data_IF_576223533042
#
_entry.id   IF_576223533042
#
_cell.length_a   1.000
_cell.length_b   1.000
_cell.length_c   1.000
_cell.angle_alpha   90.00
_cell.angle_beta   90.00
_cell.angle_gamma   90.00
#
_symmetry.space_group_name_H-M   'P 1'
#
loop_
_entity.id
_entity.type
_entity.pdbx_description
1 polymer ?
#
# COMPACT_ATOMS: atom_id res chain seq x y z
N UNK A 1 -11.88 1.54 6.94
CA UNK A 1 -11.23 0.52 6.53
C UNK A 1 -11.36 -0.96 7.39
N UNK A 2 -11.53 -1.07 8.68
CA UNK A 2 -12.16 -2.27 9.15
C UNK A 2 -13.00 -2.89 8.96
N UNK A 3 -14.75 -1.96 9.00
CA UNK A 3 -15.58 -2.46 8.31
C UNK A 3 -15.72 -2.95 7.69
N UNK A 4 -15.17 -2.06 6.11
CA UNK A 4 -14.98 -2.95 4.78
C UNK A 4 -14.47 -3.81 4.47
N UNK A 5 -12.92 -4.19 5.44
CA UNK A 5 -12.56 -5.38 5.40
C UNK A 5 -13.28 -6.86 5.91
N UNK A 6 -14.03 -6.56 7.18
CA UNK A 6 -15.24 -7.23 7.21
C UNK A 6 -16.01 -7.66 6.85
N UNK A 7 -16.79 -6.89 5.59
CA UNK A 7 -17.79 -7.35 4.73
C UNK A 7 -17.01 -8.14 3.84
N UNK A 8 -16.17 -7.70 3.17
CA UNK A 8 -15.48 -8.31 2.47
C UNK A 8 -15.24 -10.27 2.76
N UNK A 9 -14.33 -10.22 4.03
CA UNK A 9 -14.22 -11.52 4.42
C UNK A 9 -15.53 -12.14 4.62
N UNK A 10 -16.05 -11.47 5.13
CA UNK A 10 -17.96 -12.18 5.16
C UNK A 10 -18.84 -12.54 4.01
N UNK A 11 -18.24 -11.91 3.02
CA UNK A 11 -18.75 -12.42 1.23
C UNK A 11 -17.65 -13.43 0.76
N UNK A 12 -16.48 -13.36 1.30
CA UNK A 12 -15.59 -14.32 0.57
C UNK A 12 -15.33 -15.63 1.20
N UNK A 13 -16.12 -15.40 2.69
CA UNK A 13 -16.28 -16.99 3.65
C UNK A 13 -17.66 -17.33 3.05
N UNK A 14 -18.90 -17.12 2.58
CA UNK A 14 -19.50 -17.38 1.64
C UNK A 14 -19.84 -18.27 0.65
N UNK A 15 -18.92 -17.30 0.29
CA UNK A 15 -18.59 -18.00 -1.62
C UNK A 15 -17.86 -19.15 -1.29
N UNK A 16 -16.87 -19.47 -0.37
CA UNK A 16 -15.84 -20.26 -0.07
C UNK A 16 -16.57 -21.54 0.27
N UNK A 17 -17.94 -21.39 1.22
CA UNK A 17 -18.92 -22.22 1.86
C UNK A 17 -20.03 -22.96 1.03
N UNK A 18 -20.13 -22.00 -0.02
CA UNK A 18 -20.91 -22.13 -1.17
C UNK A 18 -19.90 -23.24 -2.19
N UNK A 19 -18.96 -23.20 -2.42
CA UNK A 19 -17.89 -23.83 -3.43
C UNK A 19 -17.93 -25.43 -2.36
N UNK A 20 -17.83 -24.92 -1.10
CA UNK A 20 -17.59 -26.32 -0.51
C UNK A 20 -18.86 -27.40 -0.57
N UNK A 21 -20.12 -26.05 -0.41
CA UNK A 21 -21.28 -27.26 -0.41
C UNK A 21 -20.88 -28.04 -1.91
N UNK A 22 -20.75 -27.62 -2.91
CA UNK A 22 -20.88 -27.82 -4.58
C UNK A 22 -19.86 -29.12 -4.62
N UNK A 23 -18.77 -28.75 -4.17
CA UNK A 23 -17.53 -29.19 -4.66
C UNK A 23 -17.03 -30.25 -4.14
N UNK A 24 -17.51 -30.22 -2.57
CA UNK A 24 -16.92 -30.51 -0.97
C UNK A 24 -15.81 -29.45 -0.79
N UNK A 25 -15.33 -29.54 0.10
CA UNK A 25 -14.07 -28.82 1.13
C UNK A 25 -12.79 -28.57 0.72
N UNK A 26 -12.28 -27.62 0.99
CA UNK A 26 -10.39 -28.27 0.72
C UNK A 26 -9.68 -29.61 1.33
N UNK A 27 -8.83 -30.44 0.98
CA UNK A 27 -8.57 -31.98 1.12
C UNK A 27 -7.90 -31.96 2.79
N UNK A 28 -7.54 -30.70 3.27
CA UNK A 28 -7.06 -30.91 4.99
C UNK A 28 -7.95 -30.26 5.50
N UNK A 29 -9.16 -30.30 5.53
CA UNK A 29 -10.35 -29.48 6.33
C UNK A 29 -11.05 -29.86 7.46
N UNK A 30 -10.67 -29.69 8.58
CA UNK A 30 -10.76 -30.09 9.75
C UNK A 30 -11.71 -28.85 10.86
N UNK A 31 -12.62 -29.21 11.24
CA UNK A 31 -13.21 -27.78 11.91
C UNK A 31 -12.81 -27.90 13.44
N UNK A 32 -11.91 -28.78 13.94
CA UNK A 32 -11.57 -29.13 15.21
C UNK A 32 -10.02 -28.10 14.80
N UNK A 33 -9.12 -28.04 14.04
CA UNK A 33 -8.27 -27.52 13.88
C UNK A 33 -8.12 -25.92 13.07
N UNK A 34 -8.98 -25.88 12.32
CA UNK A 34 -9.20 -24.26 11.54
C UNK A 34 -9.34 -23.36 12.72
N UNK A 35 -9.05 -22.25 12.58
CA UNK A 35 -9.12 -21.17 13.35
C UNK A 35 -9.30 -19.73 12.02
N UNK A 36 -10.97 -19.77 12.16
CA UNK A 36 -11.73 -18.74 11.37
C UNK A 36 -11.09 -17.44 11.45
N UNK A 37 -11.02 -16.49 10.61
CA UNK A 37 -10.48 -15.03 11.39
C UNK A 37 -11.87 -14.45 12.01
N UNK A 38 -13.10 -14.24 11.47
CA UNK A 38 -14.08 -14.15 12.21
C UNK A 38 -14.43 -14.40 14.04
N UNK A 39 -13.57 -15.63 14.12
CA UNK A 39 -13.18 -15.82 15.96
C UNK A 39 -12.19 -15.07 16.55
N UNK A 40 -11.00 -14.87 15.46
CA UNK A 40 -9.69 -14.26 16.11
C UNK A 40 -9.62 -13.00 15.50
N UNK A 41 -10.49 -12.13 14.83
CA UNK A 41 -10.20 -11.01 14.46
C UNK A 41 -10.45 -10.04 15.88
N UNK A 42 -9.29 -9.24 16.45
CA UNK A 42 -9.44 -8.41 17.01
C UNK A 42 -10.66 -7.47 17.26
N UNK A 43 -11.12 -6.94 17.99
CA UNK A 43 -12.55 -6.21 17.75
C UNK A 43 -12.16 -4.44 17.36
N UNK A 44 -13.11 -3.68 16.99
CA UNK A 44 -12.14 -2.46 16.90
C UNK A 44 -11.63 -1.62 17.94
N UNK A 45 -12.68 -1.58 19.08
CA UNK A 45 -11.94 -1.17 20.59
C UNK A 45 -11.21 -1.41 20.89
N UNK A 46 -10.70 -2.82 20.50
CA UNK A 46 -8.96 -3.13 20.96
C UNK A 46 -7.86 -2.30 20.40
N UNK A 47 -8.13 -2.48 19.07
CA UNK A 47 -7.55 -1.71 18.07
C UNK A 47 -6.90 -0.52 18.28
N UNK A 48 -8.16 0.43 18.49
CA UNK A 48 -8.56 1.79 19.07
C UNK A 48 -7.59 1.81 20.46
N UNK A 49 -8.21 0.96 21.43
CA UNK A 49 -7.69 1.18 22.85
C UNK A 49 -5.99 0.84 22.97
N UNK A 50 -5.21 -0.04 22.01
CA UNK A 50 -3.83 -0.28 21.44
C UNK A 50 -3.18 0.96 21.30
N UNK A 51 -4.14 1.51 20.21
CA UNK A 51 -3.87 2.51 19.39
C UNK A 51 -3.73 4.28 19.85
N UNK A 52 -4.04 3.89 21.57
CA UNK A 52 -4.35 5.17 22.23
C UNK A 52 -5.36 6.22 21.67
N UNK A 53 -6.51 5.61 20.85
CA UNK A 53 -7.45 6.66 20.06
C UNK A 53 -8.72 6.48 20.67
N UNK A 54 -9.38 7.39 20.99
CA UNK A 54 -11.09 7.47 21.11
C UNK A 54 -12.07 6.96 19.65
N UNK A 55 -12.82 6.01 19.79
CA UNK A 55 -13.94 5.73 19.19
C UNK A 55 -14.77 7.06 19.15
N UNK A 56 -15.26 7.70 20.18
CA UNK A 56 -15.28 9.64 20.44
C UNK A 56 -15.22 10.50 19.46
N UNK A 57 -13.79 10.49 18.95
CA UNK A 57 -13.37 11.09 18.19
C UNK A 57 -13.42 10.70 16.68
N UNK A 58 -13.97 9.67 16.31
CA UNK A 58 -14.88 9.65 14.96
C UNK A 58 -15.98 10.27 14.16
N UNK A 59 -15.62 10.75 13.05
CA UNK A 59 -16.79 11.99 12.91
C UNK A 59 -17.93 11.07 12.67
N UNK A 60 -18.68 12.19 12.92
CA UNK A 60 -20.38 11.93 13.00
C UNK A 60 -20.91 11.12 11.47
N UNK A 61 -20.24 12.04 10.40
CA UNK A 61 -19.78 11.18 8.90
C UNK A 61 -20.04 9.93 8.60
N UNK A 62 -18.36 9.75 9.23
CA UNK A 62 -17.80 8.10 9.31
C UNK A 62 -19.08 7.56 10.11
N UNK A 63 -19.30 7.68 10.91
CA UNK A 63 -20.35 7.00 11.76
C UNK A 63 -21.94 6.69 11.14
N UNK A 64 -22.42 7.73 10.20
CA UNK A 64 -23.14 7.51 9.29
C UNK A 64 -22.81 6.50 8.33
N UNK A 65 -22.08 6.83 7.14
CA UNK A 65 -21.92 6.36 6.39
C UNK A 65 -21.49 4.39 7.06
N UNK A 66 -20.97 4.06 8.40
CA UNK A 66 -20.98 2.98 9.11
C UNK A 66 -22.20 2.28 9.15
N UNK A 67 -23.31 2.91 9.50
CA UNK A 67 -24.39 2.64 9.78
C UNK A 67 -25.37 2.28 8.79
N UNK A 68 -24.62 3.11 7.57
CA UNK A 68 -25.51 2.80 6.39
C UNK A 68 -25.30 1.67 5.95
N UNK A 69 -24.28 0.42 6.41
CA UNK A 69 -23.85 -0.15 5.46
C UNK A 69 -24.48 -2.06 5.84
N UNK A 70 -24.27 -2.60 5.19
CA UNK A 70 -25.06 -4.12 4.69
C UNK A 70 -24.56 -4.75 6.39
N UNK A 71 -25.39 -5.75 7.06
CA UNK A 71 -25.33 -6.14 8.32
C UNK A 71 -24.57 -7.81 7.97
N UNK A 72 -23.62 -8.19 9.13
CA UNK A 72 -22.67 -9.06 8.51
C UNK A 72 -23.61 -10.39 9.70
N UNK A 73 -23.38 -11.13 9.49
CA UNK A 73 -24.17 -12.13 10.59
C UNK A 73 -23.20 -13.73 10.50
N UNK A 74 -22.08 -13.12 11.30
CA UNK A 74 -21.14 -14.60 11.63
C UNK A 74 -21.59 -16.24 12.30
N UNK A 75 -22.74 -15.69 12.72
CA UNK A 75 -23.26 -17.16 12.97
C UNK A 75 -23.84 -18.43 12.20
N UNK A 76 -24.18 -17.39 11.07
CA UNK A 76 -25.04 -17.90 9.65
C UNK A 76 -23.68 -19.11 8.58
N UNK A 77 -22.33 -17.57 8.59
CA UNK A 77 -21.19 -18.17 7.86
C UNK A 77 -20.96 -19.94 9.36
N UNK A 78 -20.56 -19.37 10.25
CA UNK A 78 -20.33 -20.68 11.19
C UNK A 78 -21.41 -22.00 11.30
N UNK A 79 -22.64 -21.35 11.03
CA UNK A 79 -23.32 -23.02 11.18
C UNK A 79 -23.33 -23.25 9.60
N UNK A 80 -22.90 -23.46 8.42
CA UNK A 80 -22.50 -23.23 7.01
C UNK A 80 -21.44 -23.42 7.12
N UNK A 81 -20.20 -23.47 8.01
CA UNK A 81 -18.98 -23.67 7.61
C UNK A 81 -18.78 -25.22 8.47
N UNK A 82 -19.55 -25.18 9.55
CA UNK A 82 -19.62 -26.60 10.22
C UNK A 82 -20.35 -27.46 8.92
N UNK A 83 -21.37 -27.20 8.39
CA UNK A 83 -22.33 -28.39 7.69
C UNK A 83 -21.46 -28.13 6.74
N UNK A 84 -20.72 -27.49 6.05
CA UNK A 84 -20.02 -28.26 4.36
C UNK A 84 -18.65 -27.79 4.28
N UNK A 85 -18.31 -27.42 5.64
CA UNK A 85 -16.61 -27.05 5.35
C UNK A 85 -16.43 -25.31 4.26
N UNK A 86 -14.79 -25.37 4.05
CA UNK A 86 -14.79 -24.62 3.31
C UNK A 86 -14.07 -24.97 2.07
N UNK A 87 -14.55 -24.24 1.18
CA UNK A 87 -13.17 -24.88 -0.59
C UNK A 87 -12.10 -24.29 -0.09
N UNK A 88 -11.65 -23.03 0.42
CA UNK A 88 -10.62 -22.39 0.19
C UNK A 88 -10.04 -22.35 1.72
N UNK A 89 -8.25 -22.95 1.64
CA UNK A 89 -7.90 -23.00 3.34
C UNK A 89 -7.61 -21.27 4.01
N UNK A 90 -7.23 -20.44 2.64
CA UNK A 90 -6.93 -19.34 2.99
C UNK A 90 -8.39 -18.60 1.56
N UNK A 91 -8.57 -17.13 2.23
CA UNK A 91 -9.70 -16.69 1.40
C UNK A 91 -9.05 -15.08 0.98
N UNK A 92 -8.36 -14.38 1.66
CA UNK A 92 -8.07 -13.14 1.92
C UNK A 92 -6.25 -12.86 1.85
N UNK A 93 -5.81 -12.32 0.39
CA UNK A 93 -4.35 -11.22 0.95
C UNK A 93 -4.56 -10.17 -0.17
N UNK A 94 -3.49 -8.64 0.57
CA UNK A 94 -3.81 -7.80 -0.12
C UNK A 94 -2.49 -7.68 -0.93
N UNK A 95 -2.40 -7.54 -1.88
CA UNK A 95 -0.99 -7.83 -3.09
C UNK A 95 -0.95 -6.36 -3.52
N UNK A 96 0.31 -5.60 -3.69
CA UNK A 96 0.95 -5.04 -4.75
C UNK A 96 -0.20 -4.68 -5.70
N UNK A 97 -1.10 -3.73 -6.56
CA UNK A 97 -2.08 -3.83 -7.46
C UNK A 97 -1.30 -2.32 -8.19
N UNK A 98 -0.10 -2.19 -8.57
CA UNK A 98 0.55 -0.87 -9.35
C UNK A 98 0.08 -0.86 -10.67
N UNK A 99 0.05 -1.94 -11.22
CA UNK A 99 -0.06 -2.21 -12.90
C UNK A 99 -1.75 -2.18 -12.82
N UNK A 100 -2.00 -2.88 -12.26
CA UNK A 100 -3.76 -3.51 -12.40
C UNK A 100 -4.46 -1.85 -12.14
N UNK A 101 -4.23 -1.41 -10.65
CA UNK A 101 -4.51 0.17 -10.39
C UNK A 101 -4.69 1.00 -11.77
N UNK A 102 -3.65 1.31 -12.36
CA UNK A 102 -3.16 1.92 -14.09
C UNK A 102 -4.32 1.38 -14.59
N UNK A 103 -5.00 0.18 -14.66
CA UNK A 103 -5.42 -0.61 -15.83
C UNK A 103 -6.98 -0.06 -15.29
N UNK A 104 -7.05 -0.35 -13.74
CA UNK A 104 -8.28 0.33 -13.08
C UNK A 104 -8.88 1.66 -13.62
N UNK A 105 -7.62 2.62 -13.44
CA UNK A 105 -7.74 3.95 -13.36
C UNK A 105 -8.46 4.29 -12.29
N UNK A 106 -7.77 3.55 -10.69
CA UNK A 106 -8.03 3.76 -9.71
C UNK A 106 -6.48 3.68 -8.68
N UNK A 107 -6.42 4.18 -7.20
CA UNK A 107 -5.52 3.92 -6.51
C UNK A 107 -5.00 2.84 -6.55
N UNK A 108 -3.66 2.70 -6.11
CA UNK A 108 -3.06 0.93 -5.99
C UNK A 108 -3.67 1.02 -4.52
N UNK A 109 -3.93 -0.43 -4.42
CA UNK A 109 -4.59 -0.93 -3.40
C UNK A 109 -4.71 -0.12 -2.66
N UNK A 110 -4.62 -0.61 -0.99
CA UNK A 110 -4.81 0.00 -0.05
C UNK A 110 -3.88 1.40 0.53
N UNK A 111 -3.09 1.93 -0.74
CA UNK A 111 -2.27 2.93 -0.26
C UNK A 111 -3.05 4.28 -0.61
N UNK A 112 -2.15 5.41 0.35
CA UNK A 112 -2.29 6.67 0.06
C UNK A 112 -2.08 7.33 -1.25
N UNK A 113 -2.50 8.01 -1.77
CA UNK A 113 -2.01 8.52 -3.22
C UNK A 113 -0.86 8.72 -3.00
N UNK A 114 0.54 8.45 -3.89
CA UNK A 114 1.95 8.54 -3.37
C UNK A 114 2.09 10.26 -3.77
N UNK A 115 1.58 10.27 -4.98
CA UNK A 115 2.04 11.83 -5.84
C UNK A 115 0.56 12.00 -6.64
N UNK A 116 0.13 14.19 -6.33
CA UNK A 116 -0.78 13.86 -6.73
C UNK A 116 -0.61 14.61 -8.43
N UNK A 117 0.86 14.90 -8.96
CA UNK A 117 1.27 14.79 -9.68
C UNK A 117 2.47 14.48 -10.10
N UNK A 118 2.55 13.77 -11.40
CA UNK A 118 4.05 13.09 -11.55
C UNK A 118 4.69 13.24 -13.14
N UNK A 119 5.96 13.43 -13.17
CA UNK A 119 6.21 13.60 -14.33
C UNK A 119 6.82 11.62 -15.49
N UNK A 120 5.88 11.43 -16.02
CA UNK A 120 6.35 10.40 -16.72
C UNK A 120 6.97 10.85 -18.44
N UNK A 121 8.60 9.69 -18.31
CA UNK A 121 9.44 9.84 -19.32
C UNK A 121 9.19 8.58 -20.34
N UNK A 122 8.51 9.08 -21.24
CA UNK A 122 8.24 8.30 -22.42
C UNK A 122 9.67 8.27 -23.56
N UNK A 123 9.42 7.50 -24.22
CA UNK A 123 10.20 7.78 -25.54
C UNK A 123 9.91 8.71 -26.38
N UNK A 124 8.72 9.08 -26.49
CA UNK A 124 8.42 10.46 -27.34
C UNK A 124 8.47 11.82 -26.70
N UNK A 125 8.68 11.68 -25.08
CA UNK A 125 8.73 13.18 -24.81
C UNK A 125 8.50 12.68 -23.03
N UNK A 126 8.07 14.08 -22.44
CA UNK A 126 7.92 13.91 -20.95
C UNK A 126 6.76 14.64 -20.59
N UNK A 127 5.79 13.57 -20.36
CA UNK A 127 4.31 14.43 -20.15
C UNK A 127 4.33 14.41 -18.12
N UNK A 128 3.35 15.75 -18.12
CA UNK A 128 3.20 15.44 -16.48
C UNK A 128 1.26 14.71 -16.35
N UNK A 129 1.72 14.03 -15.34
CA UNK A 129 0.55 13.06 -15.29
C UNK A 129 -0.25 13.42 -14.02
N UNK A 130 -1.58 14.09 -14.13
CA UNK A 130 -2.06 14.86 -12.72
C UNK A 130 -3.35 13.72 -12.55
N UNK A 131 -3.47 13.11 -11.16
CA UNK A 131 -4.72 12.61 -10.62
C UNK A 131 -6.28 13.61 -11.12
N UNK A 132 -6.74 12.73 -11.48
CA UNK A 132 -8.18 13.09 -12.24
C UNK A 132 -9.24 13.74 -10.97
N UNK A 133 -8.98 13.19 -9.76
CA UNK A 133 -10.08 14.12 -9.15
C UNK A 133 -9.79 15.45 -8.50
N UNK A 134 -8.53 15.22 -8.23
CA UNK A 134 -7.75 16.21 -8.03
C UNK A 134 -7.52 17.22 -9.15
N UNK A 135 -7.81 17.72 -9.84
CA UNK A 135 -8.00 18.36 -11.34
C UNK A 135 -9.20 18.82 -11.09
N UNK A 136 -10.28 17.84 -11.23
CA UNK A 136 -11.46 17.89 -10.77
C UNK A 136 -11.49 19.06 -10.03
N UNK A 137 -11.13 18.66 -8.44
CA UNK A 137 -11.38 19.49 -7.56
C UNK A 137 -10.96 21.07 -7.86
N UNK A 138 -9.69 21.16 -8.59
CA UNK A 138 -8.99 22.57 -8.82
C UNK A 138 -9.44 23.17 -9.52
N UNK A 139 -10.46 22.79 -10.99
CA UNK A 139 -11.15 23.53 -11.36
C UNK A 139 -12.64 24.17 -10.92
N UNK A 140 -13.39 23.20 -9.43
CA UNK A 140 -14.31 23.56 -9.21
C UNK A 140 -13.92 25.47 -8.22
N UNK A 141 -12.28 25.59 -8.15
CA UNK A 141 -11.83 26.42 -7.56
C UNK A 141 -10.95 27.48 -8.81
N UNK A 142 -11.32 27.27 -10.08
CA UNK A 142 -10.95 27.95 -10.89
C UNK A 142 -9.02 28.23 -10.86
N UNK A 143 -8.61 26.77 -10.15
CA UNK A 143 -7.39 26.67 -9.79
C UNK A 143 -6.42 25.69 -10.94
N UNK A 144 -7.47 25.79 -11.96
CA UNK A 144 -6.09 24.04 -12.75
C UNK A 144 -5.60 24.99 -13.80
N UNK A 145 -4.90 25.97 -13.54
CA UNK A 145 -4.03 26.73 -14.84
C UNK A 145 -2.25 25.75 -14.90
N UNK A 146 -1.98 25.75 -16.18
CA UNK A 146 -0.63 25.03 -15.99
C UNK A 146 0.14 25.45 -14.67
N UNK A 147 0.26 26.33 -14.56
CA UNK A 147 0.95 27.41 -13.60
C UNK A 147 0.73 26.20 -12.48
N UNK A 148 -0.34 26.27 -11.41
CA UNK A 148 -0.73 25.26 -10.38
C UNK A 148 -0.12 23.72 -10.95
N UNK A 149 -0.96 23.50 -11.88
CA UNK A 149 -0.60 22.27 -11.99
C UNK A 149 1.18 21.89 -12.18
N UNK A 150 1.95 22.51 -12.63
CA UNK A 150 3.21 22.28 -12.60
C UNK A 150 4.06 22.28 -11.29
N UNK A 151 3.33 23.44 -10.88
CA UNK A 151 4.13 23.25 -9.25
C UNK A 151 3.37 22.73 -8.49
N UNK A 152 2.43 22.02 -8.79
CA UNK A 152 2.27 20.67 -7.50
C UNK A 152 2.89 19.59 -8.09
N UNK A 153 3.11 19.79 -9.23
CA UNK A 153 4.22 18.55 -10.09
C UNK A 153 5.63 18.61 -9.77
N UNK A 154 5.99 19.45 -9.30
CA UNK A 154 6.92 20.56 -8.27
C UNK A 154 7.37 19.36 -6.82
N UNK A 155 6.37 19.76 -6.04
CA UNK A 155 5.75 19.72 -4.41
C UNK A 155 5.96 18.63 -4.78
N UNK A 156 5.01 17.64 -5.34
CA UNK A 156 4.28 16.65 -5.21
C UNK A 156 2.93 16.24 -4.17
N UNK A 157 3.02 17.36 -3.65
CA UNK A 157 1.78 17.65 -2.40
C UNK A 157 1.50 19.07 -2.20
N UNK A 158 0.00 19.14 -2.16
CA UNK A 158 -0.76 20.30 -1.78
C UNK A 158 -0.71 20.83 -0.22
N UNK A 159 -0.47 19.59 0.31
CA UNK A 159 -0.96 19.92 2.04
C UNK A 159 -0.32 21.18 3.04
N UNK A 160 0.99 21.60 2.42
CA UNK A 160 1.40 22.83 3.05
C UNK A 160 1.33 24.11 2.04
N UNK A 161 0.69 23.99 0.84
CA UNK A 161 0.49 25.07 -0.16
C UNK A 161 -0.41 26.23 0.56
N UNK A 162 -0.16 27.36 0.88
CA UNK A 162 -1.35 27.91 1.82
C UNK A 162 -2.21 29.01 0.39
N UNK A 163 -1.52 28.77 -0.77
CA UNK A 163 -2.41 29.24 -1.82
C UNK A 163 -3.44 28.27 -2.11
N UNK A 164 -3.86 27.18 -1.69
CA UNK A 164 -4.42 26.11 -2.05
C UNK A 164 -5.50 26.18 -1.21
N UNK A 165 -7.03 26.03 -1.38
CA UNK A 165 -8.02 25.75 -0.26
C UNK A 165 -7.68 24.55 0.72
N UNK A 166 -8.02 25.14 2.20
CA UNK A 166 -7.54 24.28 2.72
C UNK A 166 -8.48 22.97 2.57
N UNK A 167 -9.34 22.76 2.01
CA UNK A 167 -10.50 21.59 2.30
C UNK A 167 -9.83 20.95 0.96
N UNK A 168 -8.99 21.49 0.13
CA UNK A 168 -8.27 20.34 -1.01
C UNK A 168 -7.31 19.71 -0.56
N UNK A 169 -6.10 20.87 0.44
CA UNK A 169 -5.23 20.50 1.22
C UNK A 169 -5.36 19.08 1.88
N UNK A 170 -6.69 19.64 2.77
CA UNK A 170 -6.91 18.03 3.66
C UNK A 170 -7.19 17.09 2.95
N UNK A 171 -7.65 17.00 2.13
CA UNK A 171 -8.19 15.74 1.48
C UNK A 171 -7.05 14.88 0.40
N UNK A 172 -6.53 16.19 -0.07
CA UNK A 172 -5.38 15.40 -1.01
C UNK A 172 -3.85 15.18 -0.80
N UNK A 173 -4.07 15.01 0.70
CA UNK A 173 -2.79 14.24 1.76
C UNK A 173 -2.45 13.34 0.34
N UNK A 174 -0.79 13.70 0.40
CA UNK A 174 -0.15 12.49 -0.19
C UNK A 174 0.70 11.08 1.09
N UNK A 175 1.30 10.29 0.09
CA UNK A 175 1.70 9.16 1.49
C UNK A 175 2.25 9.77 2.39
N UNK A 176 3.54 10.82 1.54
CA UNK A 176 4.49 11.34 2.84
C UNK A 176 4.25 12.80 3.87
N UNK A 177 2.50 12.88 3.60
CA UNK A 177 1.84 13.62 4.11
C UNK A 177 1.04 13.25 5.46
N UNK A 178 0.82 12.06 5.63
CA UNK A 178 0.52 10.98 6.18
C UNK A 178 1.10 10.72 7.65
N UNK A 179 1.19 11.05 8.75
CA UNK A 179 1.86 10.52 9.58
C UNK A 179 2.10 8.70 9.95
N UNK A 180 3.15 8.37 9.78
CA UNK A 180 3.69 6.93 9.85
C UNK A 180 2.84 5.87 10.48
N UNK A 181 2.05 6.27 12.18
CA UNK A 181 1.46 6.04 12.74
C UNK A 181 0.15 5.48 11.95
N UNK A 182 -0.26 6.60 11.34
CA UNK A 182 -1.69 6.38 10.60
C UNK A 182 -2.08 5.39 9.48
N UNK A 183 -0.60 4.95 9.11
CA UNK A 183 -0.39 4.25 7.76
C UNK A 183 -0.54 2.84 8.44
N UNK A 184 0.29 2.75 9.63
CA UNK A 184 0.06 1.74 10.41
C UNK A 184 -1.44 0.79 11.20
N UNK A 185 -2.31 1.97 11.61
CA UNK A 185 -3.12 1.81 12.16
C UNK A 185 -4.34 1.33 10.60
N UNK A 186 -4.14 1.92 9.13
CA UNK A 186 -4.74 1.85 8.14
C UNK A 186 -4.35 0.34 7.98
N UNK A 187 -3.27 -0.27 8.13
CA UNK A 187 -2.93 -1.47 8.10
C UNK A 187 -3.74 -2.70 8.77
N UNK A 188 -3.58 -2.64 9.90
CA UNK A 188 -4.16 -3.40 11.18
C UNK A 188 -5.72 -3.26 11.05
N UNK A 189 -6.19 -2.25 10.71
CA UNK A 189 -7.62 -2.17 10.43
C UNK A 189 -8.05 -3.92 9.45
N UNK A 190 -7.40 -3.23 8.15
CA UNK A 190 -7.05 -4.01 6.90
C UNK A 190 -6.78 -6.06 7.58
N UNK A 191 -6.11 -5.68 8.20
CA UNK A 191 -5.04 -6.99 8.96
C UNK A 191 -6.02 -8.30 9.86
N UNK A 192 -6.69 -7.60 10.36
CA UNK A 192 -7.62 -8.01 11.39
C UNK A 192 -8.80 -8.57 10.55
N UNK A 193 -9.37 -8.65 9.56
CA UNK A 193 -10.07 -9.42 8.50
C UNK A 193 -9.70 -10.58 7.67
N UNK A 194 -8.00 -10.16 7.06
CA UNK A 194 -7.39 -10.94 6.36
C UNK A 194 -6.61 -11.95 7.06
N UNK A 195 -6.47 -13.35 6.23
CA UNK A 195 -6.07 -14.52 6.80
C UNK A 195 -4.77 -14.55 5.99
N UNK A 196 -4.06 -14.11 4.97
CA UNK A 196 -2.84 -13.78 4.50
C UNK A 196 -1.89 -12.46 4.98
N UNK A 197 -1.23 -11.92 4.16
CA UNK A 197 -0.46 -10.91 4.17
C UNK A 197 -1.32 -9.53 3.72
N UNK A 198 -0.79 -8.32 4.44
CA UNK A 198 -1.11 -7.18 3.50
C UNK A 198 0.24 -6.36 3.34
N UNK A 199 -0.06 -6.03 1.99
CA UNK A 199 1.20 -5.56 1.93
C UNK A 199 0.77 -3.87 1.16
N UNK A 200 1.19 -3.18 2.39
CA UNK A 200 0.92 -1.84 2.45
C UNK A 200 2.29 -1.42 2.98
N UNK A 201 2.75 0.09 2.62
CA UNK A 201 3.86 0.47 2.55
C UNK A 201 3.64 1.59 3.61
N UNK A 202 4.14 1.91 4.86
CA UNK A 202 4.47 2.74 5.52
C UNK A 202 5.73 4.06 4.87
N UNK A 203 5.12 4.86 4.63
CA UNK A 203 5.93 5.99 3.70
C UNK A 203 6.40 6.82 4.71
N UNK A 204 7.82 7.13 4.96
CA UNK A 204 8.37 7.82 6.04
C UNK A 204 9.30 8.96 5.27
N UNK A 205 9.28 10.54 5.65
CA UNK A 205 10.15 11.55 5.20
C UNK A 205 11.17 11.00 5.23
N UNK A 206 12.24 11.87 4.63
CA UNK A 206 13.75 11.54 4.62
C UNK A 206 14.69 11.85 5.99
N UNK A 207 13.78 12.47 6.98
CA UNK A 207 14.24 13.04 7.91
C UNK A 207 13.79 11.55 9.39
N UNK A 208 13.63 10.88 8.90
CA UNK A 208 12.97 10.09 9.66
C UNK A 208 13.73 9.03 10.24
N UNK A 209 13.90 9.02 11.43
CA UNK A 209 15.18 8.57 12.68
C UNK A 209 14.88 6.72 12.53
N UNK A 210 15.89 5.94 13.20
CA UNK A 210 15.89 4.76 13.37
C UNK A 210 15.14 4.43 14.44
N UNK A 211 14.43 5.28 15.11
CA UNK A 211 13.64 5.50 16.69
C UNK A 211 12.09 5.48 15.89
N UNK A 212 12.04 6.32 15.38
CA UNK A 212 10.59 6.48 14.45
C UNK A 212 10.25 4.76 13.66
N UNK A 213 11.10 4.56 12.56
CA UNK A 213 11.44 2.68 12.34
C UNK A 213 11.07 1.94 13.31
N UNK A 214 11.65 2.47 14.98
CA UNK A 214 11.12 1.41 15.86
C UNK A 214 10.05 1.20 16.29
N UNK A 215 9.22 2.78 16.21
CA UNK A 215 7.75 3.14 16.99
C UNK A 215 7.12 2.71 15.94
N UNK A 216 7.13 2.55 14.55
CA UNK A 216 6.45 1.61 13.72
C UNK A 216 6.36 0.14 13.66
N UNK A 217 7.35 -0.50 13.68
CA UNK A 217 7.40 -1.96 14.05
C UNK A 217 6.63 -2.20 15.34
N UNK A 218 7.08 -1.40 16.64
CA UNK A 218 6.36 -1.83 17.73
C UNK A 218 4.84 -2.05 17.77
N UNK A 219 4.20 -0.57 16.64
CA UNK A 219 2.94 -0.40 16.63
C UNK A 219 2.53 -1.39 16.04
N UNK A 220 3.24 -1.88 15.20
CA UNK A 220 2.28 -3.28 13.94
C UNK A 220 2.42 -4.52 14.68
N UNK A 221 3.76 -4.54 15.41
CA UNK A 221 3.51 -5.68 16.47
C UNK A 221 2.14 -5.76 17.44
N UNK A 222 2.11 -4.68 17.82
CA UNK A 222 1.44 -4.08 19.09
C UNK A 222 -0.53 -4.37 18.81
N UNK A 223 -0.73 -4.17 17.45
CA UNK A 223 -1.82 -4.20 16.50
C UNK A 223 -1.42 -5.41 16.00
N UNK A 224 -0.86 -6.29 15.82
CA UNK A 224 -1.32 -7.67 15.38
C UNK A 224 -1.13 -7.99 14.02
N UNK A 225 -0.07 -6.64 13.30
CA UNK A 225 0.21 -6.58 11.93
C UNK A 225 1.01 -8.31 11.39
N UNK A 226 0.67 -9.24 10.70
CA UNK A 226 1.43 -10.69 10.16
C UNK A 226 2.88 -9.91 9.87
N UNK A 227 3.20 -8.44 8.98
CA UNK A 227 4.16 -8.00 8.25
C UNK A 227 3.85 -6.58 8.28
N UNK A 228 5.40 -6.31 7.79
CA UNK A 228 5.11 -4.21 7.39
C UNK A 228 6.12 -3.97 6.57
N UNK A 229 5.83 -3.29 5.81
CA UNK A 229 6.97 -2.21 4.35
C UNK A 229 6.93 -1.13 5.45
N UNK A 230 8.45 -0.57 5.57
CA UNK A 230 9.03 0.59 5.73
C UNK A 230 9.42 1.02 4.30
N UNK A 231 8.82 2.60 4.12
CA UNK A 231 10.09 3.11 3.08
C UNK A 231 10.03 4.46 3.45
N UNK A 232 11.44 4.65 3.75
CA UNK A 232 11.82 5.90 3.87
C UNK A 232 12.46 6.57 2.87
N UNK A 233 11.88 8.41 2.17
CA UNK A 233 12.57 8.59 1.52
C UNK A 233 13.98 8.78 1.13
N UNK A 234 14.12 9.03 -0.33
CA UNK A 234 16.15 8.51 -0.67
C UNK A 234 16.84 7.29 0.31
N UNK A 235 16.04 6.45 0.45
CA UNK A 235 16.62 5.05 1.03
C UNK A 235 16.92 4.16 0.05
N UNK A 236 16.81 4.75 -1.51
CA UNK A 236 16.81 3.49 -2.37
C UNK A 236 17.97 4.73 -3.25
N UNK A 237 19.04 4.12 -3.97
CA UNK A 237 19.34 4.75 -5.10
C UNK A 237 19.15 4.91 -6.05
N UNK A 238 17.83 4.41 -6.70
CA UNK A 238 16.80 4.12 -7.60
C UNK A 238 15.39 4.04 -7.35
N UNK A 239 14.30 5.32 -7.83
CA UNK A 239 13.30 5.15 -7.03
C UNK A 239 12.35 5.25 -8.63
N UNK A 240 11.30 4.19 -8.26
CA UNK A 240 10.74 4.02 -9.50
C UNK A 240 9.13 5.26 -9.58
N UNK A 241 9.17 6.08 -8.89
CA UNK A 241 8.19 7.48 -8.59
C UNK A 241 9.35 8.39 -7.85
N UNK A 242 9.27 9.46 -8.81
CA UNK A 242 10.46 10.47 -8.27
C UNK A 242 9.17 11.65 -7.92
N UNK A 243 9.66 12.53 -6.69
CA UNK A 243 9.01 13.84 -6.67
C UNK A 243 10.10 14.56 -7.47
N UNK A 244 8.93 15.90 -8.19
CA UNK A 244 8.74 17.51 -8.73
C UNK A 244 9.72 17.18 -10.28
N UNK A 245 9.67 18.36 -11.04
CA UNK A 245 10.14 18.27 -12.39
C UNK A 245 11.88 18.85 -12.62
N UNK A 246 12.70 18.96 -11.58
CA UNK A 246 13.71 19.06 -11.29
C UNK A 246 14.81 17.75 -11.45
N UNK A 247 13.97 16.47 -11.45
CA UNK A 247 14.57 15.08 -11.53
C UNK A 247 14.31 14.38 -13.13
N UNK A 248 13.34 15.44 -13.96
CA UNK A 248 13.24 15.12 -14.90
C UNK A 248 14.50 15.33 -16.09
N UNK A 249 15.30 16.13 -15.84
CA UNK A 249 16.55 16.59 -16.04
C UNK A 249 17.38 15.49 -15.70
N UNK A 250 17.38 15.53 -14.30
CA UNK A 250 18.43 14.50 -13.84
C UNK A 250 18.35 12.53 -14.18
N UNK A 251 16.74 12.22 -13.84
CA UNK A 251 16.59 10.78 -14.57
C UNK A 251 17.03 10.94 -16.10
N UNK A 252 16.57 12.11 -16.82
CA UNK A 252 17.11 12.22 -18.41
C UNK A 252 18.65 11.72 -18.72
N UNK A 253 19.25 12.77 -17.63
CA UNK A 253 21.12 12.76 -17.34
C UNK A 253 21.40 11.26 -16.85
N UNK A 254 20.59 10.55 -16.45
CA UNK A 254 21.42 9.46 -15.52
C UNK A 254 21.06 8.21 -17.03
N UNK A 255 19.71 8.30 -17.74
CA UNK A 255 19.43 7.54 -19.22
C UNK A 255 20.58 8.02 -19.84
N UNK A 256 20.46 9.17 -20.37
CA UNK A 256 21.51 9.53 -21.00
C UNK A 256 22.93 9.07 -20.71
N UNK A 257 23.17 9.01 -19.61
CA UNK A 257 24.56 8.43 -19.00
C UNK A 257 24.58 6.91 -18.88
N UNK A 258 23.84 6.28 -18.81
CA UNK A 258 23.55 4.75 -19.46
C UNK A 258 23.86 4.70 -20.66
N UNK A 259 22.93 5.16 -21.60
CA UNK A 259 22.99 4.87 -22.73
C UNK A 259 24.69 5.39 -23.78
N UNK A 260 25.47 6.42 -22.78
CA UNK A 260 26.49 7.05 -23.14
C UNK A 260 27.37 5.60 -22.51
N UNK A 261 27.38 4.66 -21.94
CA UNK A 261 28.17 4.19 -21.23
C UNK A 261 28.00 2.44 -21.84
N UNK A 262 26.65 2.22 -22.25
CA UNK A 262 26.89 0.94 -23.30
C UNK A 262 27.27 1.29 -24.73
N UNK A 263 27.43 2.66 -25.31
CA UNK A 263 27.82 3.10 -26.54
C UNK A 263 29.62 3.22 -26.85
N UNK A 264 30.30 3.23 -25.57
CA UNK A 264 31.52 3.32 -25.30
C UNK A 264 32.12 1.52 -25.81
N UNK A 265 32.80 1.29 -27.13
CA UNK A 265 33.28 -0.08 -27.28
C UNK A 265 34.32 -0.24 -25.86
N UNK A 266 33.84 -1.25 -25.65
CA UNK A 266 34.64 -2.19 -24.48
C UNK A 266 36.07 -2.27 -24.84
N UNK A 267 37.35 -1.61 -24.63
CA UNK A 267 38.19 -2.12 -25.08
C UNK A 267 39.01 -3.76 -24.57
N UNK A 268 38.91 -4.66 -24.99
CA UNK A 268 38.74 -5.52 -24.94
C UNK A 268 40.23 -5.74 -24.02
N UNK A 269 40.29 -5.83 -23.14
CA UNK A 269 41.53 -6.03 -22.30
C UNK A 269 41.40 -7.61 -21.91
N UNK A 270 42.11 -9.00 -22.99
CA UNK A 270 42.06 -10.14 -22.94
C UNK A 270 42.34 -10.73 -21.47
N UNK A 271 41.75 -10.90 -20.61
CA UNK A 271 42.30 -11.30 -19.48
C UNK A 271 41.55 -12.52 -18.56
N UNK A 272 41.87 -13.60 -19.00
CA UNK A 272 41.73 -15.56 -18.76
C UNK A 272 41.45 -15.14 -17.47
N UNK A 273 40.37 -15.48 -17.40
CA UNK A 273 39.53 -16.04 -15.94
C UNK A 273 38.53 -17.35 -15.86
N UNK A 274 39.24 -18.40 -15.34
CA UNK A 274 39.04 -20.01 -15.13
C UNK A 274 37.48 -19.83 -14.48
N UNK A 275 36.95 -20.38 -15.19
CA UNK A 275 35.02 -20.60 -14.91
C UNK A 275 35.23 -21.75 -13.61
N UNK A 276 34.20 -20.98 -12.64
CA UNK A 276 34.28 -21.80 -11.21
C UNK A 276 32.39 -21.98 -11.61
N UNK A 277 32.18 -23.48 -11.53
CA UNK A 277 30.71 -23.66 -11.81
C UNK A 277 30.13 -23.39 -10.15
N UNK A 278 29.34 -22.47 -9.72
CA UNK A 278 28.61 -22.52 -8.79
C UNK A 278 27.17 -23.18 -8.79
N UNK A 279 27.14 -24.32 -7.92
CA UNK A 279 25.82 -25.12 -8.14
C UNK A 279 24.34 -23.97 -7.22
N UNK A 280 23.62 -24.24 -7.84
CA UNK A 280 22.00 -23.49 -7.43
C UNK A 280 22.11 -23.80 -5.99
N UNK A 281 22.19 -22.85 -5.39
CA UNK A 281 21.84 -22.61 -3.94
C UNK A 281 22.83 -21.63 -2.77
N UNK A 282 22.46 -20.61 -2.96
CA UNK A 282 22.87 -19.61 -2.14
C UNK A 282 21.72 -18.63 -2.24
N UNK A 283 20.87 -17.92 -1.15
CA UNK A 283 20.17 -16.70 -1.31
C UNK A 283 20.58 -15.13 -0.72
N UNK A 284 20.46 -14.31 -1.83
CA UNK A 284 21.36 -13.28 -1.47
C UNK A 284 21.32 -12.20 -0.21
N UNK A 285 22.76 -12.52 0.51
CA UNK A 285 21.86 -11.58 1.94
C UNK A 285 22.48 -10.54 1.73
N UNK A 286 22.20 -9.45 1.93
CA UNK A 286 21.96 -8.06 2.50
C UNK A 286 24.00 -7.82 2.98
N UNK A 287 24.13 -7.47 2.60
CA UNK A 287 25.92 -7.00 2.95
C UNK A 287 26.35 -5.82 4.36
N UNK A 288 25.17 -5.59 4.93
CA UNK A 288 25.42 -4.28 5.81
C UNK A 288 24.91 -5.40 7.48
N UNK A 289 25.33 -6.51 7.24
CA UNK A 289 24.36 -6.81 8.67
C UNK A 289 25.46 -7.80 9.21
N UNK A 290 26.42 -7.36 9.34
CA UNK A 290 28.25 -7.67 10.21
C UNK A 290 28.01 -6.97 11.35
N UNK A 291 27.64 -6.96 12.09
CA UNK A 291 27.89 -7.24 14.07
C UNK A 291 27.49 -7.61 14.60
#
# INVERSE_FOLDING_TARGET
AYHLAEFIAYNASLASVELARERGPFPAWDPGLYRPVWQTAPKLEELFSVAGLSLNEVSGRVKEIVRSRPKVDWSLVESLTLRYGLRNATLLSIAPTGTLSIIAGTSSSIEPIFALAFTRVVTVGTFIEVDRLFLEALRAYDLDTSEVVRLVAESGSVAHNPYIPRRIRELFRTAHDVPPEYHVYHQAAWQAWVDAGVSKTVNMVYEATPMDVIKVYTLAWKLGCKGITVYRDKSKSRQVIYFGVKISERAAEERREAQRKEERPEVRAEKTRVAYVLKEGEVGGCPTCEY
#
